data_IF_631049697534
#
_entry.id   IF_631049697534
#
_cell.length_a   1.000
_cell.length_b   1.000
_cell.length_c   1.000
_cell.angle_alpha   90.00
_cell.angle_beta   90.00
_cell.angle_gamma   90.00
#
_symmetry.space_group_name_H-M   'P 1'
#
loop_
_entity.id
_entity.type
_entity.pdbx_description
1 polymer ?
#
# COMPACT_ATOMS: atom_id res chain seq x y z
N UNK A 1 -19.04 17.97 -1.50
CA UNK A 1 -19.61 16.31 -1.20
C UNK A 1 -20.55 16.51 -0.26
N UNK A 2 -20.97 15.21 -0.49
CA UNK A 2 -22.04 14.54 0.39
C UNK A 2 -21.49 14.01 1.28
N UNK A 3 -22.32 13.85 2.51
CA UNK A 3 -21.88 13.43 3.99
C UNK A 3 -21.58 12.22 3.77
N UNK A 4 -20.25 11.74 3.53
CA UNK A 4 -20.02 9.72 3.74
C UNK A 4 -19.65 9.34 5.31
N UNK A 5 -19.58 8.06 5.82
CA UNK A 5 -19.37 7.55 6.91
C UNK A 5 -18.38 7.92 7.47
N UNK A 6 -16.90 8.10 6.69
CA UNK A 6 -15.49 8.03 7.13
C UNK A 6 -15.02 9.87 7.44
N UNK A 7 -16.07 10.39 7.04
CA UNK A 7 -16.12 11.80 6.77
C UNK A 7 -15.20 12.53 8.16
N UNK A 8 -15.75 11.71 9.47
CA UNK A 8 -15.79 11.93 10.45
C UNK A 8 -14.87 10.94 11.32
N UNK A 9 -14.72 10.07 11.21
CA UNK A 9 -14.40 8.56 11.10
C UNK A 9 -12.64 9.31 11.85
N UNK A 10 -12.19 8.74 13.04
CA UNK A 10 -10.75 8.82 13.08
C UNK A 10 -10.06 7.06 13.07
N UNK A 11 -9.08 7.14 12.06
CA UNK A 11 -8.29 5.50 11.53
C UNK A 11 -7.50 5.08 12.20
N UNK A 12 -6.95 4.29 12.25
CA UNK A 12 -6.05 3.53 13.39
C UNK A 12 -5.31 2.05 12.33
N UNK A 13 -4.36 2.18 12.18
CA UNK A 13 -3.37 1.45 11.77
C UNK A 13 -3.01 0.05 13.12
N UNK A 14 -3.44 -1.24 12.46
CA UNK A 14 -2.70 -2.34 13.28
C UNK A 14 -1.47 -2.84 12.02
N UNK A 15 -0.23 -3.18 12.60
CA UNK A 15 0.74 -3.88 12.34
C UNK A 15 0.38 -5.61 13.12
N UNK A 16 -0.23 -6.40 12.37
CA UNK A 16 -0.65 -7.41 13.26
C UNK A 16 0.20 -8.54 14.00
N UNK A 17 1.23 -8.72 13.59
CA UNK A 17 2.37 -9.39 13.69
C UNK A 17 3.27 -8.45 14.87
N UNK A 18 2.54 -7.25 15.35
CA UNK A 18 3.19 -6.94 16.34
C UNK A 18 2.56 -5.95 17.50
N UNK A 19 1.17 -6.41 17.32
CA UNK A 19 -0.12 -5.04 18.24
C UNK A 19 0.13 -6.11 19.49
N UNK A 20 -0.77 -7.47 19.55
CA UNK A 20 -1.13 -7.93 20.48
C UNK A 20 -1.04 -9.65 20.27
N UNK A 21 -0.20 -10.53 21.12
CA UNK A 21 -0.37 -12.13 20.48
C UNK A 21 -1.37 -12.64 21.84
N UNK A 22 -2.47 -13.69 21.50
CA UNK A 22 -3.11 -14.03 22.81
C UNK A 22 -3.24 -15.45 22.86
N UNK A 23 -2.04 -16.10 22.55
CA UNK A 23 -1.40 -18.11 21.88
C UNK A 23 -0.29 -18.01 22.59
N UNK A 24 0.59 -17.16 23.21
CA UNK A 24 2.27 -16.95 23.61
C UNK A 24 2.97 -17.50 22.63
N UNK A 25 3.39 -17.36 21.47
CA UNK A 25 3.78 -17.81 20.07
C UNK A 25 4.79 -16.23 19.52
N UNK A 26 4.40 -15.50 20.85
CA UNK A 26 5.06 -14.29 19.91
C UNK A 26 4.91 -13.14 18.97
N UNK A 27 3.78 -13.76 18.25
CA UNK A 27 3.23 -12.74 17.21
C UNK A 27 2.26 -12.54 17.51
N UNK A 28 1.82 -11.56 16.89
CA UNK A 28 0.23 -10.38 17.19
C UNK A 28 -0.85 -11.73 16.26
N UNK A 29 -2.02 -11.54 16.89
CA UNK A 29 -2.85 -12.66 15.90
C UNK A 29 -3.74 -11.82 16.06
N UNK A 30 -5.33 -12.24 15.15
CA UNK A 30 -6.74 -11.82 15.26
C UNK A 30 -7.46 -11.69 16.74
N UNK A 31 -7.31 -12.89 17.10
CA UNK A 31 -7.61 -13.08 18.72
C UNK A 31 -7.19 -12.29 19.74
N UNK A 32 -6.05 -11.56 19.50
CA UNK A 32 -5.41 -10.32 20.02
C UNK A 32 -5.81 -9.09 19.97
N UNK A 33 -5.97 -8.75 18.38
CA UNK A 33 -7.00 -7.67 17.95
C UNK A 33 -8.14 -7.69 18.34
N UNK A 34 -9.25 -8.65 18.58
CA UNK A 34 -10.44 -8.78 19.18
C UNK A 34 -10.36 -8.49 20.43
N UNK A 35 -9.51 -8.83 21.25
CA UNK A 35 -9.31 -8.45 22.80
C UNK A 35 -9.25 -7.00 22.82
N UNK A 36 -8.49 -6.23 22.10
CA UNK A 36 -8.55 -5.11 22.32
C UNK A 36 -9.41 -3.84 21.51
N UNK A 37 -10.36 -4.55 20.82
CA UNK A 37 -11.10 -3.80 20.29
C UNK A 37 -11.95 -2.37 21.31
N UNK A 38 -12.33 -2.92 22.61
CA UNK A 38 -12.63 -1.91 23.49
C UNK A 38 -11.56 -1.15 23.94
N UNK A 39 -10.11 -1.21 23.71
CA UNK A 39 -9.40 -0.20 24.08
C UNK A 39 -9.50 0.46 22.84
N UNK A 40 -9.58 0.48 21.86
CA UNK A 40 -9.51 1.16 20.43
C UNK A 40 -11.09 1.76 20.82
N UNK A 41 -12.46 1.38 20.75
CA UNK A 41 -13.31 2.26 21.05
C UNK A 41 -13.25 3.30 21.76
N UNK A 42 -12.78 3.18 23.38
CA UNK A 42 -12.68 4.47 24.07
C UNK A 42 -11.46 4.81 23.28
N UNK A 43 -10.62 4.37 22.84
CA UNK A 43 -9.41 5.79 22.19
C UNK A 43 -10.04 6.56 21.52
N UNK A 44 -11.58 6.16 20.71
CA UNK A 44 -12.36 6.88 19.68
C UNK A 44 -12.33 6.22 17.95
N UNK A 45 -11.58 5.62 18.24
CA UNK A 45 -11.01 4.53 16.69
C UNK A 45 -12.35 4.40 15.99
N UNK A 46 -12.77 4.67 14.83
CA UNK A 46 -13.94 4.16 14.18
C UNK A 46 -13.10 3.65 12.64
N UNK A 47 -12.21 3.30 12.18
CA UNK A 47 -11.78 2.78 11.33
C UNK A 47 -10.60 2.12 11.42
N UNK A 48 -10.69 0.94 11.49
CA UNK A 48 -9.39 -0.11 11.59
C UNK A 48 -8.21 -0.60 10.18
N UNK A 49 -7.53 0.02 10.15
CA UNK A 49 -6.62 -0.96 8.95
C UNK A 49 -6.06 -1.86 9.34
N UNK A 50 -5.96 -3.06 9.34
CA UNK A 50 -4.93 -3.97 8.97
C UNK A 50 -3.82 -4.15 7.83
N UNK A 51 -2.41 -3.79 8.33
CA UNK A 51 -1.71 -4.60 7.15
C UNK A 51 -1.94 -6.09 7.07
N UNK A 52 -1.00 -6.35 5.97
CA UNK A 52 -1.45 -7.99 5.36
C UNK A 52 -1.38 -8.99 6.09
N UNK A 53 -2.76 -9.68 6.25
CA UNK A 53 -2.80 -10.94 6.94
C UNK A 53 -3.26 -12.09 6.10
N UNK A 54 -2.98 -11.63 4.87
CA UNK A 54 -3.08 -13.12 4.00
C UNK A 54 -2.22 -14.24 3.84
N UNK A 55 -2.03 -15.33 3.35
CA UNK A 55 -1.00 -16.14 3.33
C UNK A 55 0.03 -15.35 2.93
N UNK A 56 1.46 -15.62 3.37
CA UNK A 56 2.03 -15.22 2.80
C UNK A 56 3.64 -15.84 3.44
N UNK A 57 4.67 -15.96 2.50
CA UNK A 57 6.08 -16.27 3.11
C UNK A 57 6.74 -15.07 3.84
N UNK A 58 5.94 -14.13 3.75
CA UNK A 58 7.01 -13.15 4.69
C UNK A 58 8.09 -12.77 4.26
N UNK A 59 8.37 -12.78 2.72
CA UNK A 59 9.72 -12.23 2.42
C UNK A 59 9.53 -10.57 2.36
N UNK A 60 8.73 -10.11 2.16
CA UNK A 60 8.20 -8.63 2.47
C UNK A 60 7.50 -8.23 3.85
N UNK A 61 7.05 -9.19 4.74
CA UNK A 61 6.49 -9.18 5.89
C UNK A 61 5.16 -9.26 5.89
N UNK A 62 4.63 -9.41 5.04
CA UNK A 62 2.90 -9.86 4.54
C UNK A 62 2.87 -9.13 3.33
N UNK A 63 3.23 -8.58 2.67
CA UNK A 63 2.91 -7.81 0.91
C UNK A 63 3.63 -8.72 0.29
N UNK A 64 4.28 -9.97 0.36
CA UNK A 64 4.44 -11.24 -0.42
C UNK A 64 3.28 -11.71 -0.84
N UNK A 65 1.84 -12.37 -1.14
CA UNK A 65 0.55 -12.84 -1.02
C UNK A 65 0.89 -13.91 -1.99
N UNK A 66 1.11 -14.88 -0.66
CA UNK A 66 0.74 -16.78 -1.79
C UNK A 66 -0.83 -16.92 -2.18
N UNK A 67 -1.77 -16.89 -1.04
CA UNK A 67 -3.12 -16.53 -1.29
C UNK A 67 -4.08 -15.42 -0.95
N UNK A 68 -4.54 -15.17 -1.45
CA UNK A 68 -5.58 -13.87 -1.29
C UNK A 68 -6.72 -14.25 -0.57
N UNK A 69 -7.01 -15.62 -0.76
CA UNK A 69 -8.58 -15.96 -0.01
C UNK A 69 -8.42 -16.51 0.67
N UNK A 70 -7.26 -16.35 1.38
CA UNK A 70 -7.03 -17.38 3.26
C UNK A 70 -6.15 -16.48 4.01
N UNK A 71 -6.36 -16.47 5.53
CA UNK A 71 -5.52 -15.80 6.34
C UNK A 71 -4.21 -16.57 6.72
N UNK A 72 -3.28 -16.15 6.83
CA UNK A 72 -2.00 -16.75 6.93
C UNK A 72 -2.34 -17.53 8.55
N UNK A 73 -2.14 -18.39 8.52
CA UNK A 73 -2.02 -19.82 10.41
C UNK A 73 -1.54 -19.21 10.95
N UNK A 74 -0.53 -18.30 10.37
CA UNK A 74 -0.03 -17.04 12.25
C UNK A 74 -0.71 -15.97 12.55
N UNK A 75 -1.36 -15.53 12.09
CA UNK A 75 -2.59 -14.61 12.55
C UNK A 75 -3.65 -15.31 12.98
N UNK A 76 -4.16 -16.14 12.44
CA UNK A 76 -5.44 -16.81 12.69
C UNK A 76 -6.24 -17.63 11.50
N UNK A 77 -7.72 -17.97 11.68
CA UNK A 77 -8.15 -18.37 10.55
C UNK A 77 -9.37 -17.65 9.89
N UNK A 78 -10.17 -17.89 8.78
CA UNK A 78 -11.21 -16.82 8.27
C UNK A 78 -12.54 -16.88 9.70
N UNK A 79 -12.67 -17.85 9.75
CA UNK A 79 -13.35 -17.63 11.51
C UNK A 79 -13.07 -16.91 12.12
N UNK A 80 -11.49 -16.55 12.37
CA UNK A 80 -11.09 -15.31 13.11
C UNK A 80 -11.66 -14.24 12.81
N UNK A 81 -11.11 -14.35 11.36
CA UNK A 81 -11.42 -13.16 10.32
C UNK A 81 -13.06 -12.42 10.58
N UNK A 82 -13.77 -13.53 10.57
CA UNK A 82 -15.29 -13.32 10.70
C UNK A 82 -15.95 -12.39 11.74
N UNK A 83 -15.27 -13.02 12.75
CA UNK A 83 -15.57 -12.70 14.20
C UNK A 83 -15.57 -11.69 14.66
N UNK A 84 -14.08 -11.01 13.83
CA UNK A 84 -13.55 -9.79 14.38
C UNK A 84 -13.76 -8.53 13.25
N UNK A 85 -14.77 -9.18 11.88
CA UNK A 85 -16.02 -7.70 11.97
C UNK A 85 -16.79 -7.73 12.26
N UNK A 86 -17.66 -8.95 12.58
CA UNK A 86 -18.28 -9.03 13.40
C UNK A 86 -18.32 -7.97 14.63
N UNK A 87 -17.27 -8.22 15.67
CA UNK A 87 -17.13 -7.83 16.70
C UNK A 87 -16.69 -6.31 16.90
N UNK A 88 -16.42 -5.77 15.91
CA UNK A 88 -15.94 -4.71 15.27
C UNK A 88 -17.13 -3.79 14.77
N UNK A 89 -17.92 -4.60 13.88
CA UNK A 89 -19.40 -3.87 13.49
C UNK A 89 -19.95 -3.66 14.38
N UNK A 90 -20.34 -4.37 15.47
CA UNK A 90 -21.09 -4.22 16.86
C UNK A 90 -20.82 -3.39 17.51
N UNK A 91 -19.44 -2.44 17.37
CA UNK A 91 -19.02 -1.30 18.32
C UNK A 91 -19.02 -0.20 17.02
N UNK A 92 -19.68 -0.36 15.90
CA UNK A 92 -19.64 0.60 14.96
C UNK A 92 -18.50 1.37 14.45
N UNK A 93 -17.65 0.36 14.60
CA UNK A 93 -16.22 0.11 13.81
C UNK A 93 -16.10 -0.37 12.71
N UNK A 94 -15.19 0.15 11.81
CA UNK A 94 -15.02 -0.90 9.92
C UNK A 94 -13.44 -1.00 10.19
N UNK A 95 -13.51 -2.32 9.19
CA UNK A 95 -12.51 -2.77 9.10
C UNK A 95 -11.94 -2.64 7.20
N UNK A 96 -10.62 -2.29 7.46
CA UNK A 96 -9.94 -2.29 6.17
C UNK A 96 -9.01 -3.23 6.22
N UNK A 97 -8.93 -3.38 4.78
CA UNK A 97 -7.50 -4.48 4.58
C UNK A 97 -6.70 -3.74 3.75
N UNK A 98 -5.77 -4.38 3.37
CA UNK A 98 -4.35 -3.86 2.27
C UNK A 98 -4.88 -4.52 1.01
N UNK A 99 -4.86 -3.72 0.18
CA UNK A 99 -5.12 -4.70 -1.06
C UNK A 99 -3.67 -4.40 -1.52
N UNK A 100 -2.79 -5.63 -1.88
CA UNK A 100 -1.71 -5.57 -2.56
C UNK A 100 -1.70 -6.64 -3.75
N UNK A 101 -1.94 -5.25 -5.04
CA UNK A 101 -2.06 -6.03 -6.01
C UNK A 101 -1.02 -5.27 -7.20
N UNK A 102 -0.77 -4.72 -7.17
CA UNK A 102 0.48 -4.37 -7.95
C UNK A 102 1.52 -5.86 -8.37
N UNK A 103 1.78 -6.87 -7.55
CA UNK A 103 2.43 -8.22 -7.21
C UNK A 103 1.88 -9.24 -6.69
N UNK A 104 2.22 -10.18 -6.60
CA UNK A 104 1.88 -11.53 -5.65
C UNK A 104 3.09 -11.94 -5.26
N UNK A 105 3.20 -12.82 -4.59
CA UNK A 105 4.20 -13.78 -4.27
C UNK A 105 4.82 -14.72 -5.02
N UNK A 106 6.25 -14.86 -5.10
CA UNK A 106 6.47 -16.06 -6.07
C UNK A 106 6.17 -17.69 -5.82
N UNK A 107 5.49 -17.88 -4.62
CA UNK A 107 4.82 -18.42 -4.05
C UNK A 107 3.20 -18.82 -4.23
N UNK A 108 3.22 -17.73 -5.07
CA UNK A 108 1.44 -17.90 -5.11
C UNK A 108 0.87 -19.11 -6.64
N UNK A 109 -0.04 -19.23 -6.71
CA UNK A 109 -0.86 -20.85 -7.03
C UNK A 109 -0.35 -19.92 -8.93
N UNK A 110 -1.03 -18.40 -9.09
CA UNK A 110 -0.58 -18.11 -10.55
C UNK A 110 1.03 -18.01 -10.98
N UNK A 111 2.19 -18.24 -10.46
CA UNK A 111 3.39 -17.52 -11.02
C UNK A 111 3.81 -19.02 -10.69
N UNK A 112 3.28 -19.48 -10.06
CA UNK A 112 3.93 -21.29 -9.93
C UNK A 112 3.64 -21.88 -11.63
N UNK A 113 2.27 -21.40 -11.75
CA UNK A 113 1.89 -22.17 -13.53
C UNK A 113 2.47 -21.07 -14.50
N UNK A 114 2.49 -20.30 -14.63
CA UNK A 114 3.63 -19.17 -15.25
C UNK A 114 5.29 -19.50 -15.86
N UNK A 115 5.78 -19.98 -14.50
CA UNK A 115 6.67 -20.88 -14.46
C UNK A 115 7.18 -22.10 -14.71
N UNK A 116 5.73 -22.84 -15.07
CA UNK A 116 5.74 -24.29 -15.95
C UNK A 116 5.67 -24.11 -17.12
N UNK A 117 4.50 -22.98 -17.44
CA UNK A 117 4.34 -22.84 -19.15
C UNK A 117 3.93 -20.71 -19.30
N UNK A 118 5.28 -20.10 -19.36
CA UNK A 118 5.80 -18.86 -19.53
C UNK A 118 4.49 -18.29 -20.22
N UNK A 119 4.43 -18.84 -21.46
CA UNK A 119 3.50 -18.78 -22.99
C UNK A 119 1.76 -18.74 -22.65
N UNK A 120 1.82 -19.40 -22.03
CA UNK A 120 0.40 -19.73 -21.54
C UNK A 120 -0.47 -19.11 -21.03
N UNK A 121 -1.79 -19.45 -19.84
CA UNK A 121 -2.53 -18.11 -19.47
C UNK A 121 -1.84 -17.54 -18.53
N UNK A 122 -1.45 -18.80 -17.38
CA UNK A 122 -0.72 -17.91 -16.00
C UNK A 122 0.53 -16.88 -16.82
N UNK A 123 1.03 -17.42 -17.52
CA UNK A 123 2.63 -16.65 -18.17
C UNK A 123 1.57 -15.42 -18.41
N UNK A 124 0.96 -15.00 -19.24
CA UNK A 124 0.45 -13.65 -19.33
C UNK A 124 -0.21 -12.99 -18.26
N UNK A 125 -0.24 -13.54 -16.59
CA UNK A 125 -0.61 -13.04 -15.93
C UNK A 125 0.64 -12.04 -15.08
N UNK A 126 1.94 -11.98 -15.74
CA UNK A 126 2.89 -11.24 -15.20
C UNK A 126 3.76 -10.61 -16.77
N UNK A 127 4.76 -9.67 -16.38
CA UNK A 127 5.23 -9.68 -17.44
C UNK A 127 6.83 -10.29 -17.47
N UNK A 128 6.67 -11.00 -18.51
CA UNK A 128 7.65 -12.11 -18.77
C UNK A 128 7.89 -11.75 -20.35
N UNK A 129 9.44 -11.81 -20.43
CA UNK A 129 10.45 -11.07 -21.58
C UNK A 129 11.58 -12.48 -21.70
N UNK A 130 11.47 -13.04 -23.31
CA UNK A 130 12.48 -14.44 -22.99
C UNK A 130 13.92 -13.72 -24.38
N UNK A 131 14.57 -14.05 -23.79
CA UNK A 131 15.75 -12.99 -24.72
C UNK A 131 17.65 -14.08 -24.03
N UNK A 132 18.04 -13.70 -24.79
CA UNK A 132 19.59 -14.92 -25.02
C UNK A 132 20.66 -13.57 -24.34
N UNK A 133 20.30 -12.58 -24.28
CA UNK A 133 21.36 -11.24 -24.23
C UNK A 133 20.33 -10.73 -23.24
N UNK A 134 20.87 -11.14 -21.92
CA UNK A 134 20.77 -10.28 -20.96
C UNK A 134 20.64 -8.91 -21.09
N UNK A 135 21.61 -8.30 -21.84
CA UNK A 135 21.89 -6.63 -21.99
C UNK A 135 20.70 -6.24 -22.48
N UNK A 136 19.46 -6.78 -22.98
CA UNK A 136 18.57 -6.82 -23.89
C UNK A 136 17.34 -6.43 -22.83
N UNK A 137 16.95 -6.68 -21.94
CA UNK A 137 16.66 -6.01 -20.60
C UNK A 137 16.83 -4.46 -20.38
N UNK A 138 15.50 -4.03 -19.70
CA UNK A 138 15.96 -2.65 -19.42
C UNK A 138 16.83 -2.37 -18.14
N UNK A 139 17.61 -1.50 -18.04
CA UNK A 139 18.61 -1.39 -16.98
C UNK A 139 17.47 -0.78 -15.63
N UNK A 140 16.22 -1.18 -15.33
CA UNK A 140 15.57 -0.75 -14.06
C UNK A 140 16.32 -1.24 -13.34
N UNK A 141 16.53 0.24 -11.89
CA UNK A 141 16.47 -0.52 -10.90
C UNK A 141 15.37 -1.08 -9.73
N UNK A 142 14.70 -2.11 -9.09
CA UNK A 142 13.95 -2.42 -8.16
C UNK A 142 14.11 -1.41 -7.56
N UNK A 143 13.03 -1.32 -6.32
CA UNK A 143 12.79 -0.27 -4.53
C UNK A 143 13.87 -0.97 -4.05
N UNK A 144 14.02 -2.52 -4.15
CA UNK A 144 15.05 -2.52 -2.85
C UNK A 144 16.16 -2.97 -3.50
N UNK A 145 16.67 -2.08 -4.58
CA UNK A 145 17.81 -2.41 -4.91
C UNK A 145 18.57 -3.60 -6.13
N UNK A 146 19.44 -3.39 -6.82
CA UNK A 146 19.28 -4.65 -7.91
C UNK A 146 18.32 -4.33 -9.10
N UNK A 147 18.69 -5.18 -10.56
CA UNK A 147 17.78 -5.36 -11.63
C UNK A 147 16.46 -5.68 -11.16
N UNK A 148 15.44 -4.81 -11.79
CA UNK A 148 14.32 -5.58 -11.88
C UNK A 148 13.27 -7.01 -12.82
N UNK A 149 14.67 -7.02 -13.39
CA UNK A 149 14.22 -8.78 -14.21
C UNK A 149 15.60 -9.83 -13.21
N UNK A 150 14.61 -11.04 -13.28
CA UNK A 150 15.03 -12.07 -12.51
C UNK A 150 15.05 -13.63 -13.02
N UNK A 151 15.59 -14.20 -13.66
CA UNK A 151 15.12 -15.13 -14.15
C UNK A 151 14.26 -16.10 -13.75
N UNK A 152 13.60 -16.27 -15.46
CA UNK A 152 12.05 -17.32 -14.59
C UNK A 152 12.25 -18.57 -14.09
N UNK A 153 11.97 -19.19 -12.87
CA UNK A 153 12.38 -20.54 -12.48
C UNK A 153 12.24 -20.94 -13.18
N UNK A 154 13.48 -22.34 -13.33
CA UNK A 154 13.08 -23.45 -14.50
C UNK A 154 13.04 -23.04 -15.82
N UNK A 155 12.89 -21.86 -16.10
CA UNK A 155 12.74 -21.37 -18.07
C UNK A 155 14.10 -20.59 -18.18
N UNK A 156 14.97 -21.52 -18.55
CA UNK A 156 15.83 -20.62 -19.44
C UNK A 156 15.89 -19.44 -20.35
N UNK A 157 16.33 -18.35 -20.09
CA UNK A 157 16.34 -17.33 -20.77
C UNK A 157 14.94 -16.42 -21.35
N UNK A 158 14.40 -16.96 -19.74
CA UNK A 158 13.01 -15.81 -19.91
C UNK A 158 13.15 -15.20 -18.16
N UNK A 159 12.52 -13.86 -18.07
CA UNK A 159 12.80 -13.04 -16.59
C UNK A 159 11.89 -12.50 -16.89
N UNK A 160 11.52 -12.26 -15.04
CA UNK A 160 9.85 -11.36 -15.28
C UNK A 160 10.38 -10.49 -14.22
N UNK A 161 9.39 -9.77 -14.34
CA UNK A 161 9.73 -7.65 -13.79
C UNK A 161 9.00 -8.30 -12.29
N UNK A 162 10.00 -7.70 -11.41
CA UNK A 162 9.84 -7.65 -9.95
C UNK A 162 9.94 -5.93 -9.79
N UNK A 163 9.58 -4.69 -9.44
CA UNK A 163 9.62 -3.54 -8.67
C UNK A 163 10.21 -3.65 -7.57
N UNK A 164 9.62 -4.64 -6.71
CA UNK A 164 9.84 -4.78 -5.51
C UNK A 164 11.10 -5.66 -5.16
N UNK A 165 10.68 -6.53 -4.03
CA UNK A 165 11.72 -7.83 -3.74
C UNK A 165 11.52 -8.95 -4.80
N UNK A 166 12.73 -9.82 -4.93
CA UNK A 166 12.48 -10.76 -6.14
C UNK A 166 11.70 -11.85 -5.97
N UNK A 167 11.09 -11.46 -4.99
CA UNK A 167 10.02 -12.74 -4.69
C UNK A 167 8.42 -12.07 -4.74
N UNK A 168 8.80 -10.87 -5.24
CA UNK A 168 7.22 -10.32 -5.65
C UNK A 168 7.26 -9.91 -7.14
N UNK A 169 6.88 -10.94 -7.65
CA UNK A 169 6.79 -10.66 -9.69
C UNK A 169 5.41 -9.92 -9.44
N UNK A 170 5.98 -9.06 -10.55
CA UNK A 170 4.85 -7.89 -11.01
C UNK A 170 3.53 -8.46 -11.99
N UNK A 171 2.39 -8.23 -11.24
CA UNK A 171 0.89 -8.83 -12.38
C UNK A 171 1.05 -7.50 -13.37
N UNK A 172 0.69 -8.12 -14.59
CA UNK A 172 0.22 -7.63 -15.77
C UNK A 172 -1.09 -7.24 -15.85
N UNK A 173 -1.42 -6.19 -15.27
CA UNK A 173 -2.68 -5.28 -15.32
C UNK A 173 -2.95 -4.97 -16.77
N UNK A 174 -2.36 -4.71 -17.58
CA UNK A 174 -2.98 -4.97 -19.25
C UNK A 174 -3.47 -6.06 -19.38
N UNK A 175 -3.50 -7.54 -19.18
CA UNK A 175 -4.32 -8.59 -19.30
C UNK A 175 -5.96 -8.15 -18.04
N UNK A 176 -6.66 -8.17 -19.17
CA UNK A 176 -8.28 -8.08 -18.84
C UNK A 176 -8.55 -9.15 -17.95
N UNK A 177 -8.06 -10.63 -18.36
CA UNK A 177 -8.46 -12.00 -17.65
C UNK A 177 -7.83 -11.52 -15.96
N UNK A 178 -6.25 -11.61 -15.91
CA UNK A 178 -6.12 -10.98 -14.85
C UNK A 178 -6.55 -10.21 -13.79
N UNK A 179 -7.00 -9.13 -14.50
CA UNK A 179 -8.08 -7.43 -13.76
C UNK A 179 -9.25 -8.75 -13.36
N UNK A 180 -10.47 -8.91 -13.92
CA UNK A 180 -11.58 -10.12 -13.33
C UNK A 180 -10.86 -10.86 -12.18
N UNK A 181 -9.53 -11.42 -12.35
CA UNK A 181 -9.36 -12.33 -11.29
C UNK A 181 -9.25 -11.58 -9.93
N UNK A 182 -8.65 -10.36 -9.54
CA UNK A 182 -8.71 -9.44 -9.05
C UNK A 182 -9.60 -9.17 -8.22
N UNK A 183 -10.61 -8.44 -9.37
CA UNK A 183 -11.97 -7.80 -9.00
C UNK A 183 -12.55 -9.42 -8.69
N UNK A 184 -12.83 -10.45 -8.61
CA UNK A 184 -13.34 -11.11 -7.98
C UNK A 184 -12.80 -11.51 -6.43
N UNK A 185 -11.49 -11.44 -6.56
CA UNK A 185 -10.75 -11.59 -4.94
C UNK A 185 -11.13 -10.25 -4.06
N UNK A 186 -11.22 -9.21 -4.93
CA UNK A 186 -12.14 -8.10 -3.95
C UNK A 186 -13.07 -8.03 -3.69
N UNK A 187 -14.21 -8.36 -4.24
CA UNK A 187 -15.48 -8.54 -4.49
C UNK A 187 -15.96 -9.58 -3.24
N UNK A 188 -15.08 -10.85 -3.14
CA UNK A 188 -14.88 -11.85 -2.19
C UNK A 188 -15.11 -11.18 -0.64
N UNK A 189 -13.99 -10.38 -0.50
CA UNK A 189 -13.41 -9.49 0.64
C UNK A 189 -14.92 -8.80 1.27
N UNK A 190 -15.30 -7.87 0.55
CA UNK A 190 -15.99 -6.90 0.51
C UNK A 190 -17.28 -7.45 0.52
N UNK A 191 -18.06 -8.73 -0.45
CA UNK A 191 -19.23 -9.65 0.09
C UNK A 191 -19.42 -10.17 1.95
N UNK A 192 -18.40 -10.67 2.08
CA UNK A 192 -17.63 -10.82 3.58
C UNK A 192 -17.78 -10.03 4.49
N UNK A 193 -17.92 -8.28 4.36
CA UNK A 193 -18.09 -7.30 5.15
C UNK A 193 -16.81 -6.51 5.49
N UNK A 194 -15.84 -6.69 5.06
CA UNK A 194 -14.73 -5.46 4.89
C UNK A 194 -15.43 -4.15 4.71
N UNK A 195 -15.09 -3.20 5.09
CA UNK A 195 -15.47 -1.96 5.00
C UNK A 195 -14.56 -1.06 3.85
N UNK A 196 -13.82 -1.74 3.34
CA UNK A 196 -12.84 -1.18 2.53
C UNK A 196 -11.33 -1.60 2.29
N UNK A 197 -10.17 -0.80 1.16
CA UNK A 197 -8.74 -1.23 1.29
C UNK A 197 -8.37 -0.26 1.41
N UNK A 198 -7.30 -0.09 2.23
CA UNK A 198 -6.02 0.67 1.80
C UNK A 198 -4.99 0.14 0.80
N UNK A 199 -4.74 1.03 -0.62
CA UNK A 199 -4.45 0.31 -2.12
C UNK A 199 -2.82 0.34 -1.49
N UNK A 200 -2.37 -0.60 -1.41
CA UNK A 200 -0.68 -0.21 -1.58
C UNK A 200 0.32 -0.07 -2.89
N UNK A 201 0.52 0.94 -3.24
CA UNK A 201 1.66 0.65 -4.20
C UNK A 201 0.93 1.20 -5.27
N UNK A 202 -0.17 1.40 -5.82
CA UNK A 202 -1.08 1.06 -6.47
C UNK A 202 -0.54 1.87 -8.14
N UNK A 203 -0.47 2.99 -8.16
CA UNK A 203 0.65 3.33 -9.14
C UNK A 203 1.43 2.58 -10.09
N UNK A 204 1.63 1.73 -9.10
CA UNK A 204 2.93 0.64 -10.05
C UNK A 204 2.22 -0.07 -10.73
N UNK A 205 0.72 -0.07 -10.99
CA UNK A 205 -0.09 -1.28 -11.56
C UNK A 205 0.74 -1.29 -13.32
N UNK A 206 0.53 0.16 -13.70
CA UNK A 206 0.69 0.48 -14.99
C UNK A 206 1.54 0.84 -15.20
N UNK A 207 2.22 0.44 -16.29
CA UNK A 207 3.48 0.07 -16.92
C UNK A 207 3.92 0.92 -18.17
N UNK A 208 5.24 1.45 -18.32
CA UNK A 208 5.15 2.40 -19.69
C UNK A 208 5.87 1.04 -20.75
N UNK A 209 5.23 0.64 -21.36
CA UNK A 209 5.50 -0.36 -22.48
C UNK A 209 6.04 0.44 -23.75
N UNK A 210 6.75 -0.49 -24.86
CA UNK A 210 8.02 -1.45 -24.51
C UNK A 210 9.30 -1.06 -23.24
N UNK A 211 9.10 -1.90 -22.55
CA UNK A 211 10.46 -1.55 -21.67
C UNK A 211 11.42 -0.74 -22.49
N UNK A 212 12.19 -0.29 -21.68
CA UNK A 212 13.34 0.27 -22.52
C UNK A 212 14.19 0.46 -21.13
N UNK A 213 15.52 1.22 -21.33
CA UNK A 213 16.98 1.81 -21.11
C UNK A 213 16.48 3.52 -20.58
N UNK A 214 16.98 3.36 -19.60
CA UNK A 214 16.44 5.15 -18.86
C UNK A 214 17.75 5.48 -18.46
N UNK A 215 18.26 7.31 -18.58
CA UNK A 215 19.33 7.35 -18.13
C UNK A 215 19.72 6.86 -16.86
N UNK A 216 21.46 5.94 -16.91
CA UNK A 216 21.69 5.74 -15.45
C UNK A 216 21.59 7.02 -14.31
N UNK A 217 21.34 6.97 -13.14
CA UNK A 217 21.39 7.84 -12.02
C UNK A 217 22.48 7.57 -10.72
N UNK A 218 23.29 6.23 -11.18
CA UNK A 218 23.89 5.76 -10.02
C UNK A 218 25.24 4.75 -10.98
N UNK A 219 26.66 5.08 -10.17
CA UNK A 219 27.28 4.27 -11.02
C UNK A 219 27.44 2.97 -11.10
N UNK A 220 26.33 2.06 -10.33
CA UNK A 220 26.23 1.10 -10.56
C UNK A 220 25.68 0.55 -12.88
N UNK A 221 25.29 1.99 -13.22
CA UNK A 221 24.77 1.74 -14.57
C UNK A 221 22.65 1.44 -14.96
N UNK A 222 22.29 0.94 -13.41
CA UNK A 222 21.16 1.23 -13.46
C UNK A 222 20.64 2.55 -13.57
N UNK A 223 19.38 2.34 -13.71
CA UNK A 223 17.98 3.57 -13.48
C UNK A 223 16.92 3.63 -12.56
N UNK A 224 16.21 4.28 -11.41
CA UNK A 224 15.22 3.77 -10.88
C UNK A 224 14.04 3.85 -11.65
N UNK A 225 13.14 2.90 -11.65
CA UNK A 225 12.37 2.11 -11.78
C UNK A 225 11.41 3.46 -11.76
N UNK A 226 10.84 4.06 -10.62
CA UNK A 226 10.07 5.37 -10.85
C UNK A 226 10.51 6.17 -11.72
N UNK A 227 11.53 6.31 -13.22
CA UNK A 227 11.83 6.74 -14.05
C UNK A 227 10.39 6.07 -15.23
N UNK A 228 10.20 4.99 -15.46
CA UNK A 228 9.37 4.06 -15.63
C UNK A 228 7.85 4.49 -15.13
N UNK A 229 7.85 4.99 -14.18
CA UNK A 229 6.31 5.00 -13.78
C UNK A 229 5.64 6.34 -14.22
N UNK A 230 6.74 7.27 -13.75
CA UNK A 230 6.42 8.48 -14.38
C UNK A 230 6.02 8.57 -15.96
N UNK A 231 6.90 8.17 -16.50
CA UNK A 231 6.31 8.05 -18.19
C UNK A 231 5.25 7.01 -18.44
N UNK A 232 4.63 6.34 -17.26
CA UNK A 232 3.38 5.81 -17.35
C UNK A 232 1.99 6.09 -17.44
N UNK A 233 0.76 5.68 -18.55
CA UNK A 233 -0.14 6.82 -19.01
C UNK A 233 -1.04 5.82 -19.38
N UNK A 234 -2.47 6.19 -18.35
CA UNK A 234 -3.45 5.42 -18.25
C UNK A 234 -3.83 4.94 -16.84
N UNK A 235 -3.00 4.74 -16.17
CA UNK A 235 -3.21 4.26 -14.32
C UNK A 235 -4.72 4.28 -13.97
N UNK A 236 -6.21 5.80 -14.78
CA UNK A 236 -6.65 5.46 -14.30
C UNK A 236 -7.98 5.32 -14.42
N UNK A 237 -7.45 4.53 -15.98
CA UNK A 237 -8.50 3.12 -16.83
C UNK A 237 -9.02 2.33 -15.94
N UNK A 238 -7.49 1.51 -14.86
CA UNK A 238 -7.70 0.68 -14.31
C UNK A 238 -8.39 1.01 -13.05
N UNK A 239 -7.96 1.95 -12.52
CA UNK A 239 -8.07 2.56 -11.03
C UNK A 239 -9.95 2.53 -11.07
N UNK A 240 -10.29 3.15 -12.34
CA UNK A 240 -11.85 3.79 -12.33
C UNK A 240 -12.66 1.81 -12.47
N UNK A 241 -11.79 1.16 -13.48
CA UNK A 241 -12.94 0.05 -13.47
C UNK A 241 -12.51 -0.70 -12.34
N UNK A 242 -11.67 -0.61 -11.62
CA UNK A 242 -11.76 -1.28 -9.98
C UNK A 242 -12.38 -0.43 -8.79
N UNK A 243 -12.86 0.73 -9.26
CA UNK A 243 -13.62 1.35 -8.27
C UNK A 243 -15.20 1.14 -8.91
N UNK A 244 -15.51 1.32 -10.02
CA UNK A 244 -16.77 0.91 -10.56
C UNK A 244 -16.87 -0.46 -10.00
N UNK A 245 -16.32 -1.11 -10.64
CA UNK A 245 -16.55 -2.80 -10.42
C UNK A 245 -16.50 -3.27 -9.33
N UNK A 246 -15.91 -2.73 -8.19
CA UNK A 246 -15.72 -3.48 -6.58
C UNK A 246 -16.37 -2.16 -5.55
N UNK A 247 -15.75 -0.97 -5.78
CA UNK A 247 -15.78 -0.43 -4.57
C UNK A 247 -16.96 0.03 -4.12
N UNK A 248 -17.95 0.51 -5.50
CA UNK A 248 -18.77 1.83 -5.39
C UNK A 248 -20.09 0.68 -5.48
N UNK A 249 -20.47 -0.26 -5.57
CA UNK A 249 -21.10 -1.34 -5.24
C UNK A 249 -21.42 -1.58 -3.75
N UNK A 250 -20.48 -1.30 -3.19
CA UNK A 250 -20.24 -1.81 -1.40
C UNK A 250 -20.31 -0.67 -0.61
N UNK A 251 -20.37 0.68 -1.26
CA UNK A 251 -20.21 1.52 -0.24
C UNK A 251 -18.99 2.04 0.32
N UNK A 252 -17.60 0.69 -0.19
CA UNK A 252 -16.61 0.76 0.84
C UNK A 252 -15.79 2.13 0.28
N UNK A 253 -14.92 2.22 1.73
CA UNK A 253 -13.76 3.14 1.77
C UNK A 253 -12.38 2.93 0.97
N UNK A 254 -11.62 3.44 0.56
CA UNK A 254 -10.68 3.50 -0.17
C UNK A 254 -9.74 4.93 0.32
N UNK A 255 -8.48 4.52 0.59
CA UNK A 255 -7.28 5.02 0.91
C UNK A 255 -6.28 4.51 0.05
N UNK A 256 -5.93 5.89 -0.96
CA UNK A 256 -4.76 5.00 -2.04
C UNK A 256 -2.86 5.91 -1.42
N UNK A 257 -2.40 4.46 -1.52
CA UNK A 257 -1.23 5.40 -1.28
C UNK A 257 -0.36 5.63 -2.85
N UNK A 258 -0.12 6.50 -2.70
CA UNK A 258 -0.14 7.40 -3.55
C UNK A 258 1.35 8.61 -4.03
N UNK A 259 2.68 8.27 -4.60
CA UNK A 259 3.67 8.84 -4.11
C UNK A 259 3.66 9.69 -6.30
N UNK A 260 4.43 10.36 -6.11
CA UNK A 260 4.64 10.77 -7.62
C UNK A 260 3.68 11.62 -7.85
N UNK A 261 2.59 11.93 -7.60
CA UNK A 261 1.38 12.65 -8.42
C UNK A 261 1.91 13.66 -9.17
N UNK A 262 1.29 14.41 -10.69
CA UNK A 262 1.11 15.38 -10.74
C UNK A 262 0.45 16.38 -10.10
N UNK A 263 1.05 17.40 -10.09
CA UNK A 263 0.36 18.41 -9.36
C UNK A 263 -1.36 18.79 -9.72
N UNK A 264 -1.32 18.10 -10.97
CA UNK A 264 -3.26 18.73 -11.82
C UNK A 264 -3.86 17.76 -11.14
N UNK A 265 -3.25 15.99 -11.06
CA UNK A 265 -3.64 14.95 -10.75
C UNK A 265 -4.67 14.58 -9.48
N UNK A 266 -4.26 15.10 -8.13
CA UNK A 266 -5.23 15.31 -7.02
C UNK A 266 -6.65 15.17 -7.14
N UNK A 267 -7.30 16.04 -8.22
CA UNK A 267 -8.55 15.60 -8.17
C UNK A 267 -8.93 14.11 -8.77
N UNK A 268 -8.39 13.96 -9.93
CA UNK A 268 -8.52 12.72 -10.31
C UNK A 268 -8.26 11.51 -9.49
N UNK A 269 -7.22 11.31 -8.36
CA UNK A 269 -7.42 10.77 -7.06
C UNK A 269 -8.34 10.75 -5.71
N UNK A 270 -8.27 12.28 -5.53
CA UNK A 270 -9.36 12.41 -4.45
C UNK A 270 -10.80 13.09 -4.64
N UNK A 271 -10.69 13.76 -5.87
CA UNK A 271 -11.75 14.84 -5.87
C UNK A 271 -12.89 14.12 -5.99
N UNK A 272 -14.48 14.77 -6.18
CA UNK A 272 -15.83 13.83 -5.55
C UNK A 272 -16.01 12.75 -6.29
N UNK A 273 -15.59 12.56 -8.10
CA UNK A 273 -15.60 11.95 -8.86
C UNK A 273 -14.37 10.89 -8.88
N UNK A 274 -13.21 11.41 -7.71
CA UNK A 274 -11.72 10.74 -8.18
C UNK A 274 -12.13 9.00 -7.88
N UNK A 275 -10.70 8.40 -8.26
CA UNK A 275 -10.71 6.86 -8.66
C UNK A 275 -10.61 6.58 -6.59
N UNK A 276 -10.42 7.44 -5.47
CA UNK A 276 -10.22 6.83 -4.03
C UNK A 276 -10.88 7.38 -3.37
N UNK A 277 -11.73 7.08 -2.28
CA UNK A 277 -12.30 8.23 -1.57
C UNK A 277 -11.17 9.38 -0.49
N UNK A 278 -9.96 9.28 -0.31
CA UNK A 278 -8.86 9.53 0.45
C UNK A 278 -7.89 8.88 -0.02
N UNK A 279 -6.32 10.25 -0.05
CA UNK A 279 -4.81 9.50 -0.06
C UNK A 279 -4.25 10.07 0.98
N UNK A 280 -2.89 8.98 1.14
CA UNK A 280 -2.59 9.75 2.48
C UNK A 280 -1.49 11.00 2.12
N UNK A 281 -1.16 11.79 3.21
CA UNK A 281 -0.23 12.80 2.65
C UNK A 281 0.69 12.25 3.17
N UNK A 282 1.20 12.21 2.52
CA UNK A 282 3.07 11.71 2.59
C UNK A 282 4.38 13.21 1.27
N UNK A 283 3.67 14.63 2.36
CA UNK A 283 4.45 15.69 1.96
C UNK A 283 5.60 15.43 3.04
N UNK A 284 5.42 15.44 4.38
CA UNK A 284 6.07 15.75 5.47
C UNK A 284 7.10 14.43 5.39
N UNK A 285 6.48 13.40 5.38
CA UNK A 285 7.02 11.78 5.18
C UNK A 285 8.28 12.06 4.12
N UNK A 286 7.92 12.00 3.00
CA UNK A 286 8.49 12.27 1.61
C UNK A 286 9.83 13.38 1.73
N UNK A 287 9.88 13.98 2.82
CA UNK A 287 10.68 14.95 2.81
C UNK A 287 12.23 15.01 3.05
N UNK A 288 13.05 15.31 2.17
CA UNK A 288 14.51 14.79 2.42
C UNK A 288 14.84 13.56 1.80
N UNK A 289 13.76 13.19 0.94
CA UNK A 289 14.37 12.14 0.14
C UNK A 289 15.27 12.06 -0.66
N UNK A 290 16.27 11.15 -1.27
CA UNK A 290 17.25 11.41 -1.86
C UNK A 290 17.12 10.34 -2.99
N UNK A 291 17.40 10.82 -4.53
CA UNK A 291 17.59 9.92 -5.67
C UNK A 291 19.08 8.95 -5.21
N UNK A 292 19.64 8.93 -3.96
CA UNK A 292 20.56 8.07 -4.06
C UNK A 292 20.08 6.88 -2.62
N UNK A 293 18.56 7.07 -2.24
CA UNK A 293 17.94 6.40 -1.35
C UNK A 293 17.66 6.46 -0.42
N UNK A 294 16.70 5.61 0.63
CA UNK A 294 16.56 6.08 2.15
C UNK A 294 17.57 6.66 2.74
N UNK A 295 18.99 6.36 2.74
CA UNK A 295 19.52 6.34 3.69
C UNK A 295 20.89 7.64 3.24
N UNK A 296 20.43 8.65 2.50
CA UNK A 296 20.56 9.58 2.15
C UNK A 296 19.62 11.03 2.34
N UNK A 297 18.96 10.04 3.74
CA UNK A 297 17.36 11.60 4.00
C UNK A 297 18.45 12.39 4.50
N UNK A 298 17.29 13.68 4.14
CA UNK A 298 17.73 14.83 4.81
C UNK A 298 16.85 15.13 6.04
N UNK A 299 17.35 15.21 7.59
CA UNK A 299 16.53 15.43 8.68
C UNK A 299 15.66 16.75 8.44
N UNK A 300 13.68 16.50 8.27
CA UNK A 300 13.54 17.95 8.33
C UNK A 300 13.16 18.89 9.69
N UNK A 301 13.37 19.98 9.55
CA UNK A 301 12.81 21.04 10.36
C UNK A 301 11.47 21.22 11.03
N UNK A 302 11.25 21.77 11.79
CA UNK A 302 9.87 22.75 12.07
C UNK A 302 9.39 23.44 10.83
N UNK A 303 10.09 24.34 10.20
CA UNK A 303 10.14 24.97 9.01
C UNK A 303 9.33 24.01 8.05
N UNK A 304 9.80 23.03 7.80
CA UNK A 304 10.33 22.64 6.50
C UNK A 304 8.29 21.52 6.81
N UNK A 305 8.22 20.79 7.71
CA UNK A 305 7.57 20.17 8.37
C UNK A 305 5.70 21.07 7.89
N UNK A 306 5.86 22.66 8.44
CA UNK A 306 5.03 23.11 8.34
C UNK A 306 5.03 23.64 6.90
N UNK A 307 5.82 23.74 5.96
CA UNK A 307 5.73 23.82 4.62
C UNK A 307 4.84 23.04 3.93
N UNK A 308 5.30 21.58 3.95
CA UNK A 308 4.60 20.72 3.69
C UNK A 308 3.38 20.55 4.05
N UNK A 309 3.10 20.86 5.42
CA UNK A 309 1.79 21.05 5.61
C UNK A 309 0.67 21.75 5.11
N UNK A 310 1.14 23.10 4.77
CA UNK A 310 0.44 24.23 4.45
C UNK A 310 0.53 24.01 2.82
N UNK A 311 1.72 23.07 2.29
CA UNK A 311 1.35 23.29 0.55
C UNK A 311 -0.04 21.94 0.36
N UNK A 312 0.23 20.71 1.10
CA UNK A 312 -0.99 19.79 0.81
C UNK A 312 -2.16 20.85 1.10
N UNK A 313 -2.68 20.89 2.66
CA UNK A 313 -3.56 21.90 2.86
C UNK A 313 -4.30 22.41 1.63
N UNK A 314 -3.16 23.30 1.19
CA UNK A 314 -3.94 24.72 -0.05
C UNK A 314 -4.46 24.19 -1.12
N UNK A 315 -2.92 22.75 -1.56
CA UNK A 315 -3.68 21.85 -2.42
C UNK A 315 -5.06 20.95 -2.62
N UNK A 316 -5.57 20.71 -1.38
CA UNK A 316 -6.45 20.22 -1.73
C UNK A 316 -8.16 20.58 -0.87
N UNK A 317 -7.54 21.70 -0.42
CA UNK A 317 -8.41 22.53 -0.24
C UNK A 317 -10.20 22.47 -0.42
N UNK A 318 -10.57 22.61 -1.57
CA UNK A 318 -11.58 22.15 -2.55
C UNK A 318 -11.58 21.25 -3.33
N UNK A 319 -10.71 20.26 -3.39
CA UNK A 319 -10.61 19.29 -4.04
C UNK A 319 -11.33 17.95 -3.57
N UNK A 320 -10.51 17.53 -2.05
CA UNK A 320 -10.91 16.24 -1.41
C UNK A 320 -10.40 16.26 -0.20
N UNK A 321 -11.19 14.98 0.70
CA UNK A 321 -10.26 14.73 1.61
C UNK A 321 -8.99 13.67 1.87
N UNK A 322 -8.16 14.63 2.56
CA UNK A 322 -6.37 14.02 2.50
C UNK A 322 -6.63 12.65 3.83
N UNK A 323 -5.89 11.85 3.48
CA UNK A 323 -5.38 11.28 5.31
C UNK A 323 -4.36 11.54 5.90
N UNK A 324 -4.46 12.25 6.18
CA UNK A 324 -3.44 12.74 7.75
C UNK A 324 -2.42 11.86 8.45
N UNK A 325 -1.18 11.12 8.23
CA UNK A 325 -0.54 10.75 8.62
C UNK A 325 1.07 11.48 9.13
N UNK A 326 1.35 10.80 10.46
CA UNK A 326 2.63 10.86 10.54
C UNK A 326 4.08 9.76 11.01
N UNK A 327 3.44 8.89 11.08
CA UNK A 327 3.58 7.19 11.34
C UNK A 327 2.88 6.42 10.52
N UNK A 328 3.45 5.17 9.86
CA UNK A 328 2.75 3.78 9.82
C UNK A 328 4.00 2.96 9.99
N UNK A 329 3.82 1.64 9.36
CA UNK A 329 5.17 0.12 9.27
C UNK A 329 6.09 0.62 8.78
N UNK A 330 6.21 1.71 8.07
CA UNK A 330 6.72 1.91 6.68
C UNK A 330 8.13 3.09 6.79
N UNK A 331 7.92 3.81 8.06
CA UNK A 331 7.97 5.23 8.64
C UNK A 331 8.64 5.12 10.15
N UNK A 332 9.73 5.72 9.99
CA UNK A 332 10.39 6.31 11.68
C UNK A 332 8.99 6.48 12.43
N UNK A 333 8.87 6.20 14.26
CA UNK A 333 8.39 7.03 14.90
C UNK A 333 8.12 8.31 15.07
N UNK A 334 7.20 8.84 15.08
CA UNK A 334 7.16 10.35 14.42
C UNK A 334 7.49 11.19 15.46
N UNK A 335 7.28 10.99 17.03
CA UNK A 335 8.20 11.33 18.00
C UNK A 335 9.68 11.47 17.94
N UNK A 336 10.35 10.66 17.34
CA UNK A 336 11.46 10.64 17.12
C UNK A 336 12.04 11.26 15.56
N UNK A 337 11.24 11.55 14.78
CA UNK A 337 11.11 11.93 13.66
C UNK A 337 11.46 13.27 13.37
N UNK A 338 10.49 13.90 13.70
CA UNK A 338 9.69 15.08 13.88
C UNK A 338 10.36 16.38 14.91
N UNK A 339 10.67 15.42 16.02
CA UNK A 339 10.92 16.00 17.51
C UNK A 339 12.46 15.20 18.06
N UNK A 340 13.69 16.83 18.14
CA UNK A 340 14.83 16.76 18.65
C UNK A 340 14.72 15.46 19.71
N UNK A 341 15.99 14.62 20.13
CA UNK A 341 16.28 13.61 21.35
C UNK A 341 15.68 14.85 22.79
N UNK A 342 16.52 16.11 22.31
CA UNK A 342 16.10 16.61 23.76
C UNK A 342 15.43 16.99 24.43
N UNK A 343 14.23 17.03 23.08
CA UNK A 343 12.67 17.85 23.32
C UNK A 343 11.47 16.91 23.35
N UNK A 344 11.73 15.84 23.75
CA UNK A 344 10.70 14.58 23.39
C UNK A 344 9.69 14.73 25.15
N UNK A 345 9.26 16.23 25.68
CA UNK A 345 8.51 15.83 26.49
C UNK A 345 6.66 14.95 26.35
N UNK A 346 6.25 14.72 27.53
CA UNK A 346 4.87 15.11 27.36
C UNK A 346 4.05 15.76 26.32
N UNK A 347 4.63 16.92 26.80
CA UNK A 347 3.90 18.37 25.95
C UNK A 347 4.50 18.31 24.61
N UNK A 348 5.64 17.89 23.94
CA UNK A 348 5.59 17.98 22.79
C UNK A 348 5.27 17.33 21.95
N UNK A 349 4.90 15.62 22.47
CA UNK A 349 4.37 14.69 22.06
C UNK A 349 2.71 15.00 21.68
N UNK A 350 2.15 15.65 22.62
CA UNK A 350 1.01 16.16 22.74
C UNK A 350 0.93 17.49 21.50
N UNK A 351 1.98 17.99 21.48
CA UNK A 351 2.02 19.29 20.63
C UNK A 351 1.85 18.61 18.92
N UNK A 352 2.61 17.66 18.97
CA UNK A 352 2.69 17.01 17.54
C UNK A 352 1.02 16.14 17.07
N UNK A 353 0.83 15.39 18.11
CA UNK A 353 -0.46 14.60 17.77
C UNK A 353 -1.71 16.15 17.76
N UNK A 354 -1.50 16.95 18.62
CA UNK A 354 -2.31 18.35 17.78
C UNK A 354 -2.44 18.91 16.64
N UNK A 355 -1.12 19.10 16.39
CA UNK A 355 -0.95 19.51 15.02
C UNK A 355 -1.25 18.25 14.13
N UNK A 356 -1.09 17.35 13.74
CA UNK A 356 -1.82 16.75 12.46
C UNK A 356 -2.99 16.38 12.73
N UNK A 357 -3.68 16.21 14.14
CA UNK A 357 -5.03 15.35 14.14
C UNK A 357 -5.77 16.80 14.26
N UNK A 358 -5.59 18.19 13.81
CA UNK A 358 -6.10 18.65 14.03
C UNK A 358 -6.98 19.57 12.34
N UNK A 359 -5.63 18.98 11.30
CA UNK A 359 -5.79 19.28 10.02
C UNK A 359 -7.05 19.16 9.71
N UNK A 360 -7.18 19.81 8.30
CA UNK A 360 -8.81 19.03 7.58
C UNK A 360 -8.33 17.78 6.61
N UNK A 361 -9.31 16.84 7.21
CA UNK A 361 -8.73 15.60 6.99
C UNK A 361 -8.98 14.44 7.60
N UNK A 362 -8.88 13.10 7.16
CA UNK A 362 -9.00 11.84 7.97
C UNK A 362 -7.83 11.61 8.89
N UNK A 363 -7.68 11.78 9.91
CA UNK A 363 -6.50 11.37 11.25
C UNK A 363 -6.43 10.20 10.82
N UNK A 364 -4.98 9.92 10.53
CA UNK A 364 -4.51 7.89 10.58
C UNK A 364 -3.29 7.95 12.03
N UNK A 365 -4.07 7.28 13.21
CA UNK A 365 -3.31 6.77 14.41
C UNK A 365 -2.66 5.36 13.80
N UNK A 366 -1.14 5.47 13.67
CA UNK A 366 -0.48 3.97 14.15
C UNK A 366 -0.11 3.59 15.21
N UNK A 367 0.16 2.09 15.63
CA UNK A 367 0.00 1.73 16.92
C UNK A 367 1.27 1.99 17.88
N UNK A 368 1.11 2.58 18.80
CA UNK A 368 2.18 3.24 19.68
C UNK A 368 1.48 3.81 20.72
#
# INVERSE_FOLDING_TARGET
>A
MKKQWWHNGTAYQIYPKSFCDSNGDGIGDLQGIISKLDYLKDLGVDIIWLSPIYVSPLADEGYDIADYYDIDPRFGTLEDMDELLKQAHARKMHILMDLVVNHCSDENEWFKKACEDPEGTYGKYFYLEHTKDKKSLSNMRSYFGGSVWEELPGQKDWYYLHLFHKKQPDLNWENPVLREEVYKMVNWWLERGVDGFRLDAIINIKKALPFKNYPADREDGLATCTAMIKEAEGVGDFLTELKERCFTPHHAFTVGEVFEEKPDAIRDFIGDDGYFNSMYDFGPVGFGWSDKGWWDYKDITPDDYKACVFSTQKKVADIGMISNIIENHDEPRGVSHYIPEGDQSPESKKMLATLYFLLKGLPWIYQG
#
